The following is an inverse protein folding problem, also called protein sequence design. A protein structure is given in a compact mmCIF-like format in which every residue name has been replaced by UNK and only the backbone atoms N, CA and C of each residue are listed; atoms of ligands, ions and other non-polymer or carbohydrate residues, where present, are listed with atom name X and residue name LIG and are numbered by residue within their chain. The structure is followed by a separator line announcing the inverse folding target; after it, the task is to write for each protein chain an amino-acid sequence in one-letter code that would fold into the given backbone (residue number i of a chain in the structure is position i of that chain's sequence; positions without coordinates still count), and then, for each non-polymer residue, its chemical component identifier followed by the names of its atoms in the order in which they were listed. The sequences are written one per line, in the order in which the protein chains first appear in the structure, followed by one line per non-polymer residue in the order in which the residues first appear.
data_IF_229593679055
#
_entry.id   IF_229593679055
#
_cell.length_a   1.000
_cell.length_b   1.000
_cell.length_c   1.000
_cell.angle_alpha   90.00
_cell.angle_beta   90.00
_cell.angle_gamma   90.00
#
_symmetry.space_group_name_H-M   'P 1'
#
loop_
_entity.id
_entity.type
_entity.pdbx_description
1 polymer ?
#
# COMPACT_ATOMS: atom_id res chain seq x y z
N UNK A 1 -5.51 -8.23 -12.38
CA UNK A 1 -6.27 -8.39 -13.39
C UNK A 1 -7.21 -7.63 -13.82
N UNK A 2 -7.09 -7.44 -15.33
CA UNK A 2 -8.14 -6.56 -15.89
C UNK A 2 -9.41 -6.84 -16.01
N UNK A 3 -10.66 -6.15 -15.37
CA UNK A 3 -11.79 -6.28 -14.68
C UNK A 3 -13.35 -6.05 -15.99
N UNK A 4 -12.59 -4.73 -16.88
CA UNK A 4 -13.20 -3.99 -18.14
C UNK A 4 -12.49 -3.30 -18.84
N UNK A 5 -12.60 -2.40 -19.97
CA UNK A 5 -11.84 -2.28 -20.72
C UNK A 5 -10.96 -0.76 -20.13
N UNK A 6 -11.38 -0.16 -19.30
CA UNK A 6 -10.71 0.73 -18.35
C UNK A 6 -10.44 0.81 -17.07
N UNK A 7 -10.72 -1.07 -16.55
CA UNK A 7 -11.04 -1.20 -14.92
C UNK A 7 -9.87 -2.22 -14.44
N UNK A 8 -8.83 -2.17 -13.45
CA UNK A 8 -8.82 -3.35 -12.75
C UNK A 8 -8.74 -3.28 -11.66
N UNK A 9 -8.71 -4.37 -11.11
CA UNK A 9 -8.61 -5.29 -10.02
C UNK A 9 -6.87 -5.40 -9.47
N UNK A 10 -5.97 -5.05 -8.83
CA UNK A 10 -4.92 -5.38 -8.44
C UNK A 10 -4.98 -5.94 -6.83
N UNK A 11 -4.50 -7.18 -6.23
CA UNK A 11 -4.11 -7.71 -5.52
C UNK A 11 -2.85 -8.12 -4.79
N UNK A 12 -2.35 -7.56 -3.74
CA UNK A 12 -1.05 -8.04 -2.85
C UNK A 12 -0.97 -9.04 -2.06
N UNK A 13 -0.24 -9.29 -1.51
CA UNK A 13 0.21 -9.66 -0.77
C UNK A 13 1.69 -9.72 -0.23
N UNK A 14 1.96 -9.20 0.89
CA UNK A 14 3.51 -9.07 1.57
C UNK A 14 3.90 -8.76 2.73
N UNK A 15 4.69 -8.84 3.02
CA UNK A 15 5.24 -8.74 4.82
C UNK A 15 6.09 -7.33 5.15
N UNK A 16 5.40 -6.29 5.36
CA UNK A 16 5.32 -5.01 5.79
C UNK A 16 5.83 -4.80 7.10
N UNK A 17 6.70 -3.66 7.18
CA UNK A 17 7.36 -3.30 8.82
C UNK A 17 6.62 -2.23 9.29
N UNK A 18 5.89 -1.92 10.50
CA UNK A 18 5.59 -0.75 11.35
C UNK A 18 6.69 0.03 11.81
N UNK A 19 6.97 0.97 11.98
CA UNK A 19 8.31 1.74 12.27
C UNK A 19 7.35 2.66 13.36
N UNK A 20 7.92 2.47 14.77
CA UNK A 20 7.31 3.14 16.04
C UNK A 20 8.67 3.85 16.40
N UNK A 21 8.68 5.40 17.07
CA UNK A 21 9.66 6.40 17.50
C UNK A 21 8.99 6.29 18.96
N UNK A 22 9.65 6.35 19.67
CA UNK A 22 9.68 6.32 21.55
C UNK A 22 10.53 7.61 21.60
N UNK A 23 9.69 8.72 22.16
CA UNK A 23 10.36 10.05 22.11
C UNK A 23 10.27 10.15 24.09
N UNK A 24 11.00 9.05 24.75
CA UNK A 24 11.60 9.34 26.27
C UNK A 24 13.34 9.48 26.36
N UNK A 25 13.91 10.27 26.12
CA UNK A 25 15.22 10.21 26.83
C UNK A 25 15.93 9.46 25.31
N UNK A 26 15.59 8.58 24.81
CA UNK A 26 16.84 7.70 23.66
C UNK A 26 15.64 7.35 22.59
N UNK A 27 16.05 8.13 21.04
CA UNK A 27 15.34 8.05 20.03
C UNK A 27 15.63 6.25 19.82
N UNK A 28 14.34 5.24 20.28
CA UNK A 28 14.52 3.83 19.88
C UNK A 28 13.82 3.60 18.28
N UNK A 29 14.68 3.31 17.56
CA UNK A 29 13.50 3.04 16.46
C UNK A 29 13.17 1.47 16.25
N UNK A 30 11.66 0.38 16.49
CA UNK A 30 11.43 -0.02 16.34
C UNK A 30 10.85 -0.72 15.28
N UNK A 31 11.22 -2.21 14.30
CA UNK A 31 10.87 -2.21 13.50
C UNK A 31 10.05 -3.77 13.83
N UNK A 32 8.82 -3.80 13.24
CA UNK A 32 7.41 -4.87 13.61
C UNK A 32 7.16 -5.62 12.00
N UNK A 33 7.66 -6.37 11.86
CA UNK A 33 7.43 -7.72 10.53
C UNK A 33 5.99 -8.19 10.74
N UNK A 34 5.18 -7.78 9.71
CA UNK A 34 3.68 -8.47 9.86
C UNK A 34 3.64 -8.62 8.37
N UNK A 35 2.63 -9.51 7.91
CA UNK A 35 2.11 -10.28 6.98
C UNK A 35 1.06 -8.66 6.31
N UNK A 36 0.47 -8.81 5.02
CA UNK A 36 -0.12 -7.71 4.82
C UNK A 36 -0.96 -8.17 3.54
N UNK A 37 -2.43 -8.09 3.29
CA UNK A 37 -2.81 -8.60 2.19
C UNK A 37 -3.54 -7.07 1.84
N UNK A 38 -3.70 -6.99 0.44
CA UNK A 38 -4.38 -5.63 0.30
C UNK A 38 -4.86 -6.23 -1.46
N UNK A 39 -5.94 -5.20 -1.46
CA UNK A 39 -7.18 -5.47 -3.22
C UNK A 39 -7.08 -3.77 -3.68
N UNK A 40 -7.08 -3.40 -4.95
CA UNK A 40 -7.35 -1.84 -5.04
C UNK A 40 -8.20 -2.39 -6.47
N UNK A 41 -9.75 -1.41 -6.47
CA UNK A 41 -10.10 -1.16 -7.38
C UNK A 41 -9.74 0.18 -8.45
N UNK A 42 -9.59 0.05 -9.83
CA UNK A 42 -8.50 1.09 -10.76
C UNK A 42 -9.41 1.09 -11.52
N UNK A 43 -9.98 2.31 -11.43
CA UNK A 43 -10.85 3.29 -12.69
C UNK A 43 -10.12 4.03 -13.96
N UNK A 44 -9.53 3.92 -14.80
CA UNK A 44 -8.76 4.83 -15.53
C UNK A 44 -8.80 5.85 -16.04
N UNK A 45 -9.43 7.09 -16.13
CA UNK A 45 -9.72 8.26 -16.55
C UNK A 45 -9.06 8.81 -17.87
N UNK A 46 -7.74 8.44 -17.79
CA UNK A 46 -7.08 9.39 -19.07
C UNK A 46 -6.49 8.47 -19.91
N UNK A 47 -6.99 6.84 -20.03
CA UNK A 47 -6.57 5.74 -20.94
C UNK A 47 -6.91 6.05 -22.54
N UNK A 48 -7.83 6.80 -22.93
CA UNK A 48 -7.89 7.34 -24.32
C UNK A 48 -7.17 8.21 -24.73
N UNK A 49 -7.52 8.94 -23.63
CA UNK A 49 -6.22 10.60 -23.97
C UNK A 49 -5.13 10.43 -24.18
N UNK A 50 -3.91 9.31 -23.77
CA UNK A 50 -3.10 8.94 -23.86
C UNK A 50 -3.26 7.89 -25.24
N UNK A 51 -3.70 7.00 -25.54
CA UNK A 51 -3.69 6.08 -26.20
C UNK A 51 -4.07 7.13 -27.97
N UNK A 52 -4.69 8.29 -28.08
CA UNK A 52 -4.82 9.03 -29.02
C UNK A 52 -3.28 10.00 -29.52
N UNK A 53 -3.16 10.30 -28.27
CA UNK A 53 -1.55 10.85 -28.40
C UNK A 53 -0.30 9.91 -28.40
N UNK A 54 -0.31 9.06 -28.79
CA UNK A 54 0.02 8.07 -28.97
C UNK A 54 1.37 7.47 -27.39
N UNK A 55 0.63 7.67 -26.63
CA UNK A 55 1.27 7.80 -25.22
C UNK A 55 1.71 6.41 -24.67
N UNK A 56 2.28 5.46 -24.35
CA UNK A 56 1.95 4.15 -23.72
C UNK A 56 1.03 3.44 -22.77
N UNK A 57 -0.03 3.20 -23.16
CA UNK A 57 -0.82 2.66 -22.38
C UNK A 57 -0.94 1.48 -21.88
N UNK A 58 0.10 0.67 -22.48
CA UNK A 58 0.43 -0.91 -22.24
C UNK A 58 0.55 -1.17 -20.62
N UNK A 59 0.34 -2.61 -20.22
CA UNK A 59 0.60 -2.80 -18.88
C UNK A 59 -0.58 -1.95 -18.06
N UNK A 60 -1.80 -1.46 -18.29
CA UNK A 60 -2.63 0.27 -17.93
C UNK A 60 -1.28 1.12 -16.97
N UNK A 61 -0.52 1.38 -17.99
CA UNK A 61 0.02 3.06 -18.35
C UNK A 61 -0.59 4.09 -18.36
N UNK A 62 -1.53 4.43 -17.09
CA UNK A 62 -2.57 5.33 -17.24
C UNK A 62 -2.69 5.66 -15.55
N UNK A 63 -3.50 6.91 -15.49
CA UNK A 63 -3.39 7.59 -14.30
C UNK A 63 -5.25 6.97 -13.85
N UNK A 64 -5.25 7.03 -12.68
CA UNK A 64 -6.78 6.53 -12.21
C UNK A 64 -7.29 7.09 -11.22
N UNK A 65 -8.50 6.82 -10.78
CA UNK A 65 -9.31 6.79 -9.63
C UNK A 65 -9.30 5.60 -8.93
N UNK A 66 -9.30 5.14 -7.46
CA UNK A 66 -9.49 3.85 -7.10
C UNK A 66 -9.70 3.65 -6.12
N UNK A 67 -10.13 2.67 -5.25
CA UNK A 67 -10.42 2.27 -3.93
C UNK A 67 -9.75 1.08 -3.45
N UNK A 68 -9.25 1.26 -2.31
CA UNK A 68 -7.58 0.61 -1.61
C UNK A 68 -8.32 -0.18 -0.45
N UNK A 69 -8.15 -0.91 -0.37
CA UNK A 69 -8.05 -2.37 1.46
C UNK A 69 -7.09 -2.88 0.77
N UNK A 70 -6.33 -2.44 2.52
CA UNK A 70 -5.41 -2.97 3.02
C UNK A 70 -5.21 -3.36 4.24
N UNK A 71 -5.56 -4.66 4.23
CA UNK A 71 -5.18 -5.58 6.21
C UNK A 71 -3.82 -6.09 6.19
N UNK A 72 -3.16 -5.60 7.70
CA UNK A 72 -2.01 -6.09 8.26
C UNK A 72 -2.49 -6.75 9.64
N UNK A 73 -1.94 -7.92 9.68
CA UNK A 73 -1.83 -8.54 10.80
C UNK A 73 -1.28 -8.07 11.81
N UNK A 74 -1.59 -9.13 13.04
CA UNK A 74 -0.47 -8.77 14.19
C UNK A 74 0.83 -8.88 13.60
N UNK A 75 1.79 -8.16 13.93
CA UNK A 75 3.26 -9.06 14.12
C UNK A 75 3.97 -10.19 14.44
N UNK A 76 4.62 -10.70 13.69
CA UNK A 76 5.26 -12.31 13.58
C UNK A 76 5.83 -12.49 15.44
N UNK A 77 6.58 -11.05 16.02
CA UNK A 77 7.11 -11.35 16.88
C UNK A 77 6.42 -10.68 18.31
N UNK A 78 5.22 -10.68 18.19
CA UNK A 78 4.75 -10.27 19.38
C UNK A 78 4.13 -11.00 20.43
N UNK A 79 5.05 -11.00 21.52
CA UNK A 79 4.99 -12.16 22.87
C UNK A 79 4.25 -10.93 23.78
N UNK A 80 2.97 -11.58 24.37
CA UNK A 80 2.21 -11.45 25.25
C UNK A 80 3.08 -10.52 26.57
N UNK A 81 4.22 -11.12 26.55
CA UNK A 81 5.04 -11.05 28.20
C UNK A 81 5.46 -9.94 27.86
N UNK A 82 5.73 -8.72 27.09
CA UNK A 82 5.89 -7.77 26.69
C UNK A 82 5.32 -6.49 27.56
N UNK A 83 3.96 -7.16 27.56
CA UNK A 83 3.14 -6.00 28.38
C UNK A 83 3.46 -5.50 29.97
N UNK A 84 4.04 -5.57 30.54
CA UNK A 84 4.94 -6.02 31.66
C UNK A 84 6.20 -4.92 31.85
N UNK A 85 6.65 -4.27 31.53
CA UNK A 85 7.86 -3.07 31.01
C UNK A 85 7.62 -2.10 30.92
N UNK A 86 6.89 -1.00 31.83
CA UNK A 86 6.76 0.31 32.01
C UNK A 86 4.94 0.94 31.66
N UNK A 87 4.85 1.56 32.51
CA UNK A 87 3.79 1.93 32.91
C UNK A 87 2.97 3.02 31.66
N UNK A 88 3.76 3.02 30.55
CA UNK A 88 3.14 4.18 29.80
C UNK A 88 1.99 3.36 28.66
N UNK A 89 1.60 2.43 28.70
CA UNK A 89 0.39 1.66 27.97
C UNK A 89 0.16 1.90 26.70
N UNK A 90 0.12 3.45 26.62
CA UNK A 90 -0.82 3.95 25.25
C UNK A 90 0.28 4.01 23.58
N UNK A 91 1.36 3.81 23.90
CA UNK A 91 1.95 4.14 22.88
C UNK A 91 2.27 2.27 21.43
N UNK A 92 2.50 1.72 22.62
CA UNK A 92 2.37 0.08 22.52
C UNK A 92 1.60 -0.64 22.23
N UNK A 93 0.77 -0.33 22.53
CA UNK A 93 -0.59 -1.01 22.42
C UNK A 93 -1.35 -0.93 21.16
N UNK A 94 -1.16 -0.07 20.12
CA UNK A 94 -1.74 0.83 19.05
C UNK A 94 -0.74 -0.12 17.65
N UNK A 95 0.36 -0.31 17.74
CA UNK A 95 1.29 -1.31 16.81
C UNK A 95 1.34 -2.70 16.65
N UNK A 96 0.79 -3.28 18.00
CA UNK A 96 0.46 -4.51 18.01
C UNK A 96 -0.61 -5.20 17.37
N UNK A 97 -1.54 -4.46 16.99
CA UNK A 97 -2.94 -4.94 16.86
C UNK A 97 -3.06 -5.10 15.15
N UNK A 98 -4.01 -5.44 14.31
CA UNK A 98 -4.42 -5.71 13.36
C UNK A 98 -4.83 -4.46 12.93
N UNK A 99 -3.94 -3.76 11.31
CA UNK A 99 -4.47 -2.68 11.02
C UNK A 99 -4.79 -2.57 9.62
N UNK A 100 -6.24 -2.32 9.64
CA UNK A 100 -7.44 -2.29 8.13
C UNK A 100 -6.74 -0.55 7.71
N UNK A 101 -6.85 -0.41 6.99
CA UNK A 101 -6.81 0.61 5.82
C UNK A 101 -7.69 0.71 4.68
N UNK A 102 -8.58 1.18 4.69
CA UNK A 102 -9.46 1.29 3.45
C UNK A 102 -9.45 2.76 3.21
N UNK A 103 -9.75 3.41 1.31
CA UNK A 103 -10.40 4.32 1.01
C UNK A 103 -10.26 4.78 -0.58
N UNK A 104 -9.85 6.04 -0.52
CA UNK A 104 -10.17 6.13 -2.27
C UNK A 104 -9.00 6.87 -2.69
N UNK A 105 -8.19 6.82 -3.35
CA UNK A 105 -7.22 6.94 -4.18
C UNK A 105 -7.05 7.58 -5.22
N UNK A 106 -6.30 8.71 -5.81
CA UNK A 106 -6.07 9.27 -7.21
C UNK A 106 -4.30 8.34 -7.16
N UNK A 107 -4.43 7.56 -8.66
CA UNK A 107 -3.08 7.08 -8.48
C UNK A 107 -2.73 7.65 -10.11
N UNK A 108 -1.31 7.29 -10.37
CA UNK A 108 -0.31 7.25 -11.28
C UNK A 108 0.41 5.71 -11.53
N UNK A 109 -0.23 5.26 -12.34
CA UNK A 109 0.64 3.99 -12.80
C UNK A 109 1.96 4.24 -14.22
N UNK A 110 2.86 3.72 -14.41
CA UNK A 110 3.82 3.58 -15.58
C UNK A 110 4.66 2.72 -15.58
N UNK A 111 4.68 2.48 -16.70
CA UNK A 111 5.11 0.55 -17.35
C UNK A 111 6.11 1.23 -18.20
N UNK A 112 7.30 1.36 -17.95
CA UNK A 112 8.07 1.41 -18.97
C UNK A 112 8.96 0.40 -19.87
N UNK A 113 9.29 0.75 -21.44
CA UNK A 113 10.08 -0.36 -21.98
C UNK A 113 11.08 -1.23 -21.40
N UNK A 114 11.96 -0.39 -20.03
CA UNK A 114 13.66 -0.62 -19.49
C UNK A 114 12.46 -1.82 -18.39
N UNK A 115 11.60 -2.47 -18.73
CA UNK A 115 10.66 -3.18 -17.59
C UNK A 115 10.73 -2.97 -16.51
N UNK A 116 11.17 -1.79 -15.55
CA UNK A 116 10.65 -1.16 -14.98
C UNK A 116 9.17 -0.33 -14.56
N UNK A 117 8.75 -0.51 -13.52
CA UNK A 117 6.97 -0.05 -13.37
C UNK A 117 7.40 0.92 -12.18
N UNK A 118 6.20 1.47 -12.08
CA UNK A 118 6.10 3.05 -11.06
C UNK A 118 4.36 2.99 -11.00
N UNK A 119 4.09 2.63 -9.78
CA UNK A 119 3.02 2.78 -9.54
C UNK A 119 2.75 4.05 -8.53
N UNK A 120 1.94 4.83 -7.97
CA UNK A 120 2.48 6.30 -6.81
C UNK A 120 0.72 6.14 -6.85
N UNK A 121 0.18 5.75 -5.37
CA UNK A 121 -1.13 6.09 -5.07
C UNK A 121 -1.18 6.94 -3.58
N UNK A 122 -2.29 7.90 -3.83
CA UNK A 122 -2.42 9.34 -2.94
C UNK A 122 -4.06 9.26 -2.29
N UNK A 123 -4.19 9.61 -1.47
CA UNK A 123 -5.65 9.58 -1.24
C UNK A 123 -6.15 10.01 0.46
N UNK A 124 -6.95 9.82 0.78
CA UNK A 124 -8.12 9.18 2.01
C UNK A 124 -8.75 8.65 2.45
N UNK A 125 -8.73 8.25 3.24
CA UNK A 125 -9.34 6.97 3.34
C UNK A 125 -9.57 6.68 5.42
N UNK A 126 -10.12 5.41 5.52
CA UNK A 126 -10.46 5.03 6.92
C UNK A 126 -9.59 4.45 7.70
N UNK A 127 -8.83 4.42 8.75
CA UNK A 127 -7.53 3.25 9.31
C UNK A 127 -8.36 2.83 10.70
N UNK A 128 -8.48 1.49 10.73
CA UNK A 128 -8.96 0.85 12.29
C UNK A 128 -7.87 0.02 12.73
N UNK A 129 -7.42 0.26 13.94
CA UNK A 129 -6.07 -0.48 14.89
C UNK A 129 -6.76 -0.85 15.93
N UNK A 130 -7.37 -1.68 16.08
CA UNK A 130 -8.24 -2.21 17.09
C UNK A 130 -9.26 -1.54 17.68
N UNK A 131 -8.74 -0.83 18.52
CA UNK A 131 -10.29 -0.05 19.13
C UNK A 131 -9.82 1.54 18.40
N UNK A 132 -9.21 1.75 18.35
CA UNK A 132 -8.32 3.58 17.80
C UNK A 132 -8.98 3.49 16.09
N UNK A 133 -9.43 4.51 15.55
CA UNK A 133 -10.10 4.46 14.22
C UNK A 133 -10.42 6.03 13.91
N UNK A 134 -10.42 6.50 12.77
CA UNK A 134 -10.58 7.37 11.66
C UNK A 134 -10.39 8.08 10.78
N UNK A 135 -10.45 8.91 10.56
CA UNK A 135 -9.54 9.38 8.85
C UNK A 135 -7.89 9.54 9.14
N UNK A 136 -7.74 9.00 7.85
CA UNK A 136 -6.47 8.98 7.72
C UNK A 136 -5.90 9.07 6.25
N UNK A 137 -5.02 9.73 6.04
CA UNK A 137 -3.36 10.18 4.76
C UNK A 137 -3.59 8.63 3.57
N UNK A 138 -3.52 8.44 2.80
CA UNK A 138 -3.58 6.86 2.30
C UNK A 138 -1.87 7.50 1.00
N UNK A 139 -0.90 6.96 1.43
CA UNK A 139 0.32 7.31 0.67
C UNK A 139 0.78 5.80 0.40
N UNK A 140 0.66 5.35 -1.37
CA UNK A 140 1.57 4.17 -1.19
C UNK A 140 2.46 4.71 -3.04
N UNK A 141 3.78 4.27 -2.79
CA UNK A 141 4.67 4.54 -3.58
C UNK A 141 5.52 3.08 -3.71
N UNK A 142 5.08 2.39 -5.31
CA UNK A 142 5.67 1.14 -5.29
C UNK A 142 6.68 1.40 -6.38
N UNK A 143 7.84 0.66 -6.88
CA UNK A 143 8.68 -0.09 -8.24
C UNK A 143 8.70 -1.17 -8.04
N UNK A 144 8.84 -1.59 -9.38
CA UNK A 144 9.10 -3.05 -9.11
C UNK A 144 9.68 -3.49 -10.68
N UNK A 145 10.22 -4.66 -11.38
CA UNK A 145 11.07 -4.82 -12.37
C UNK A 145 10.33 -5.75 -13.10
N UNK A 146 9.78 -5.96 -14.00
CA UNK A 146 9.20 -7.27 -15.02
C UNK A 146 10.36 -8.28 -15.49
N UNK A 147 10.52 -9.33 -14.99
CA UNK A 147 11.37 -10.35 -15.01
C UNK A 147 11.58 -10.95 -16.72
N UNK A 148 10.43 -11.00 -17.18
CA UNK A 148 10.53 -11.64 -18.61
C UNK A 148 11.24 -11.43 -19.02
N UNK A 149 12.18 -12.32 -19.79
CA UNK A 149 12.72 -11.60 -21.18
C UNK A 149 11.61 -11.16 -22.78
N UNK A 150 12.22 -10.37 -22.76
CA UNK A 150 11.43 -9.67 -24.20
C UNK A 150 11.65 -10.63 -24.82
N UNK A 151 10.71 -11.36 -25.56
CA UNK A 151 10.50 -12.28 -27.22
C UNK A 151 10.78 -10.89 -28.31
N UNK A 152 12.05 -10.67 -28.36
CA UNK A 152 12.47 -10.10 -29.56
C UNK A 152 11.39 -10.54 -30.81
N UNK A 153 10.48 -9.82 -31.47
CA UNK A 153 10.27 -10.54 -32.76
C UNK A 153 10.89 -10.27 -33.49
#
# INVERSE_FOLDING_TARGET
FPVGYKSTIKARAAITATIATEEYGENKVRLFPRPLIGMSYRKYYNFERREDNRLNTKRNSANYIGVIFLYATKPFNFNKKSELIGNNQYSYYDITRTLLNTGVVWGIQRNYNSRFSLDLNLGAGYVESGNVQGLSFIGEFTLGFWLNKRRDE
#
